data_IF_763370791860
#
_entry.id   IF_763370791860
#
_cell.length_a   1.000
_cell.length_b   1.000
_cell.length_c   1.000
_cell.angle_alpha   90.00
_cell.angle_beta   90.00
_cell.angle_gamma   90.00
#
_symmetry.space_group_name_H-M   'P 1'
#
loop_
_entity.id
_entity.type
_entity.pdbx_description
1 polymer ?
#
# COMPACT_ATOMS: atom_id res chain seq x y z
N UNK A 1 6.28 -11.12 42.81
CA UNK A 1 5.81 -10.16 41.79
C UNK A 1 6.89 -10.13 40.48
N UNK A 2 6.30 -10.89 39.41
CA UNK A 2 6.61 -10.67 38.11
C UNK A 2 7.09 -9.82 37.67
N UNK A 3 8.03 -8.67 37.57
CA UNK A 3 7.70 -7.52 36.53
C UNK A 3 8.41 -7.96 35.04
N UNK A 4 7.89 -7.44 34.15
CA UNK A 4 7.86 -7.88 32.79
C UNK A 4 9.53 -7.10 32.23
N UNK A 5 9.95 -8.65 31.73
CA UNK A 5 10.95 -8.07 30.22
C UNK A 5 10.31 -7.65 29.30
N UNK A 6 10.00 -6.27 29.25
CA UNK A 6 10.25 -5.26 27.86
C UNK A 6 10.74 -4.18 27.86
N UNK A 7 12.08 -4.59 27.57
CA UNK A 7 13.07 -3.40 27.38
C UNK A 7 14.20 -4.15 26.71
N UNK A 8 14.44 -3.94 25.05
CA UNK A 8 14.74 -4.74 24.66
C UNK A 8 14.47 -4.35 22.71
N UNK A 9 13.27 -3.50 22.58
CA UNK A 9 13.27 -3.69 20.83
C UNK A 9 12.95 -2.45 20.31
N UNK A 10 13.61 -1.47 20.99
CA UNK A 10 13.15 0.08 20.37
C UNK A 10 14.85 0.94 19.89
N UNK A 11 15.56 0.52 19.25
CA UNK A 11 16.63 0.48 19.17
C UNK A 11 17.83 -0.10 18.08
N UNK A 12 17.29 -0.26 16.78
CA UNK A 12 17.88 -0.97 15.48
C UNK A 12 16.50 -0.95 14.50
N UNK A 13 16.38 0.58 14.41
CA UNK A 13 15.82 1.12 12.61
C UNK A 13 16.36 2.80 13.38
N UNK A 14 17.97 2.89 13.50
CA UNK A 14 18.17 4.04 13.48
C UNK A 14 19.50 4.40 13.28
N UNK A 15 20.10 3.83 12.15
CA UNK A 15 21.50 4.01 11.53
C UNK A 15 21.76 3.30 10.39
N UNK A 16 20.96 3.91 8.88
CA UNK A 16 21.68 3.92 7.63
C UNK A 16 19.92 4.68 6.95
N UNK A 17 20.92 6.04 6.19
CA UNK A 17 21.96 6.74 5.56
C UNK A 17 22.15 8.00 5.72
N UNK A 18 22.69 8.86 6.88
CA UNK A 18 23.08 9.84 6.79
C UNK A 18 24.67 10.05 5.72
N UNK A 19 24.78 9.58 4.49
CA UNK A 19 25.93 10.12 3.40
C UNK A 19 25.53 9.70 2.34
N UNK A 20 25.07 10.82 1.05
CA UNK A 20 26.04 11.45 -0.25
C UNK A 20 24.82 12.15 -0.44
N UNK A 21 25.44 13.69 -1.25
CA UNK A 21 24.92 13.84 -2.57
C UNK A 21 24.52 15.68 -2.44
N UNK A 22 25.66 15.78 -2.04
CA UNK A 22 25.14 17.80 -2.84
C UNK A 22 25.65 17.48 -3.95
N UNK A 23 24.27 18.10 -4.81
CA UNK A 23 24.41 18.14 -6.34
C UNK A 23 23.12 18.67 -6.50
N UNK A 24 22.81 20.31 -6.67
CA UNK A 24 23.59 20.67 -7.83
C UNK A 24 22.17 20.63 -9.29
N UNK A 25 21.22 21.11 -9.31
CA UNK A 25 20.71 21.59 -11.03
C UNK A 25 20.50 20.85 -11.72
N UNK A 26 18.55 20.63 -11.76
CA UNK A 26 17.87 20.85 -13.17
C UNK A 26 16.58 19.92 -13.17
N UNK A 27 16.20 21.38 -13.50
CA UNK A 27 14.43 21.09 -13.64
C UNK A 27 14.08 19.46 -14.31
N UNK A 28 13.54 18.93 -13.23
CA UNK A 28 12.76 17.70 -13.75
C UNK A 28 10.95 17.73 -14.01
N UNK A 29 10.78 18.06 -15.11
CA UNK A 29 9.31 17.72 -15.28
C UNK A 29 9.47 16.16 -14.81
N UNK A 30 8.40 16.49 -13.80
CA UNK A 30 7.90 15.36 -13.26
C UNK A 30 6.73 14.44 -14.14
N UNK A 31 7.69 13.88 -14.64
CA UNK A 31 7.10 12.47 -15.69
C UNK A 31 6.65 11.54 -14.58
N UNK A 32 5.27 11.71 -14.52
CA UNK A 32 4.65 10.81 -13.79
C UNK A 32 4.43 9.72 -13.97
N UNK A 33 6.11 8.72 -14.57
CA UNK A 33 5.83 7.19 -14.58
C UNK A 33 4.77 6.54 -13.72
N UNK A 34 4.03 6.17 -13.85
CA UNK A 34 3.20 5.04 -13.65
C UNK A 34 4.03 3.84 -13.73
N UNK A 35 5.28 3.61 -13.11
CA UNK A 35 6.43 2.95 -12.98
C UNK A 35 5.88 0.95 -13.28
N UNK A 36 5.82 0.52 -14.29
CA UNK A 36 5.75 -0.82 -14.15
C UNK A 36 4.70 -1.32 -13.27
N UNK A 37 3.15 -0.94 -13.53
CA UNK A 37 2.33 -1.37 -13.06
C UNK A 37 1.69 -2.44 -13.77
N UNK A 38 1.78 -3.91 -13.26
CA UNK A 38 1.63 -4.97 -14.34
C UNK A 38 0.10 -5.87 -13.86
N UNK A 39 -0.78 -5.46 -13.38
CA UNK A 39 -2.08 -5.87 -12.66
C UNK A 39 -2.89 -4.86 -14.01
N UNK A 40 -3.20 -5.28 -15.09
CA UNK A 40 -4.26 -4.25 -15.87
C UNK A 40 -5.64 -4.26 -15.27
N UNK A 41 -5.75 -5.56 -14.45
CA UNK A 41 -6.84 -5.52 -13.33
C UNK A 41 -7.23 -4.52 -12.57
N UNK A 42 -6.39 -4.39 -11.61
CA UNK A 42 -6.74 -3.23 -10.43
C UNK A 42 -6.17 -2.21 -10.88
N UNK A 43 -7.12 -1.11 -10.85
CA UNK A 43 -7.05 0.55 -11.08
C UNK A 43 -5.92 0.77 -10.16
N UNK A 44 -5.04 1.62 -11.27
CA UNK A 44 -3.58 2.35 -10.35
C UNK A 44 -4.42 3.80 -10.66
N UNK A 45 -4.08 4.78 -8.99
CA UNK A 45 -3.92 6.04 -8.83
C UNK A 45 -3.22 6.51 -9.86
N UNK A 46 -4.09 7.84 -10.69
CA UNK A 46 -3.40 8.29 -11.64
C UNK A 46 -1.77 9.36 -10.95
N UNK A 47 -1.97 9.45 -9.75
CA UNK A 47 -0.85 10.39 -9.29
C UNK A 47 -0.18 9.49 -8.00
N UNK A 48 -0.27 7.94 -8.81
CA UNK A 48 0.80 6.95 -7.63
C UNK A 48 2.46 6.98 -8.61
N UNK A 49 3.16 7.19 -6.83
CA UNK A 49 4.12 6.71 -7.44
C UNK A 49 5.40 5.47 -6.78
N UNK A 50 5.47 4.45 -7.12
CA UNK A 50 6.06 3.43 -6.45
C UNK A 50 7.32 3.50 -5.76
N UNK A 51 6.86 2.52 -5.16
CA UNK A 51 7.92 2.47 -3.86
C UNK A 51 9.01 0.63 -4.65
N UNK A 52 10.26 1.12 -3.85
CA UNK A 52 11.39 0.02 -4.30
C UNK A 52 10.72 -1.37 -3.88
N UNK A 53 10.16 -1.21 -2.75
CA UNK A 53 10.36 -2.25 -1.49
C UNK A 53 9.16 -2.75 -1.53
N UNK A 54 8.11 -3.61 -1.75
CA UNK A 54 6.74 -4.31 -1.09
C UNK A 54 7.31 -4.70 0.33
N UNK A 55 6.45 -3.88 1.48
CA UNK A 55 6.58 -4.52 2.39
C UNK A 55 5.51 -4.84 3.26
N UNK A 56 5.56 -6.51 3.28
CA UNK A 56 4.69 -7.23 3.56
C UNK A 56 3.68 -6.93 5.07
N UNK A 57 3.08 -6.48 5.14
CA UNK A 57 2.60 -5.37 6.13
C UNK A 57 1.82 -6.94 7.17
N UNK A 58 2.35 -8.12 7.11
CA UNK A 58 1.88 -8.77 7.57
C UNK A 58 0.41 -9.83 7.68
N UNK A 59 0.42 -9.85 6.58
CA UNK A 59 -1.24 -10.03 5.85
C UNK A 59 -1.53 -11.19 6.32
N UNK A 60 -2.56 -11.30 7.64
CA UNK A 60 -2.91 -12.59 8.33
C UNK A 60 -3.76 -13.60 7.10
N UNK A 61 -3.41 -13.31 5.69
CA UNK A 61 -4.06 -14.08 4.84
C UNK A 61 -3.13 -15.47 4.45
N UNK A 62 -3.97 -16.72 4.53
CA UNK A 62 -3.05 -18.12 4.53
C UNK A 62 -3.49 -18.16 3.03
N UNK A 63 -2.36 -17.38 2.12
CA UNK A 63 -2.17 -17.40 1.09
C UNK A 63 -1.19 -18.19 0.32
N UNK A 64 -0.86 -19.15 -0.12
CA UNK A 64 -0.07 -19.47 -1.58
C UNK A 64 0.08 -18.43 -2.52
N UNK A 65 1.06 -17.88 -2.49
CA UNK A 65 2.13 -16.96 -3.19
C UNK A 65 1.30 -15.99 -3.58
N UNK A 66 1.32 -14.86 -2.57
CA UNK A 66 0.44 -13.80 -2.90
C UNK A 66 1.44 -12.56 -3.88
N UNK A 67 1.25 -11.33 -4.38
CA UNK A 67 1.67 -10.48 -5.48
C UNK A 67 1.08 -9.26 -4.57
N UNK A 68 2.69 -8.88 -3.97
CA UNK A 68 2.73 -7.28 -3.44
C UNK A 68 3.09 -6.18 -4.06
N UNK A 69 2.40 -5.34 -4.04
CA UNK A 69 2.68 -4.20 -4.73
C UNK A 69 2.52 -2.98 -3.60
N UNK A 70 3.39 -1.76 -3.43
CA UNK A 70 3.05 -0.68 -2.60
C UNK A 70 3.83 0.75 -3.29
N UNK A 71 2.76 2.05 -2.70
CA UNK A 71 3.05 2.85 -3.50
C UNK A 71 2.22 4.32 -2.78
N UNK A 72 3.11 5.24 -3.20
CA UNK A 72 2.90 6.26 -2.05
C UNK A 72 1.96 7.53 -3.69
N UNK A 73 1.43 8.48 -2.97
CA UNK A 73 1.03 9.39 -3.17
C UNK A 73 0.76 10.58 -2.44
N UNK A 74 1.00 12.52 -3.29
CA UNK A 74 0.39 13.39 -2.66
C UNK A 74 -0.22 14.23 -2.24
N UNK A 75 -1.63 13.02 -2.38
CA UNK A 75 -2.54 12.86 -1.99
C UNK A 75 -3.06 12.70 -0.46
N UNK A 76 -4.17 12.87 0.07
CA UNK A 76 -4.70 12.56 1.56
C UNK A 76 -5.76 10.98 1.18
N UNK A 77 -5.12 10.74 2.62
CA UNK A 77 -6.07 9.58 2.88
C UNK A 77 -7.39 9.08 2.10
N UNK A 78 -8.24 10.08 2.15
CA UNK A 78 -9.95 10.32 1.82
C UNK A 78 -9.63 10.24 0.62
N UNK A 79 -9.19 11.04 0.17
CA UNK A 79 -9.01 10.80 -1.84
C UNK A 79 -8.56 9.32 -2.15
N UNK A 80 -7.73 8.72 -1.94
CA UNK A 80 -7.27 7.45 -2.11
C UNK A 80 -8.49 6.29 -1.92
N UNK A 81 -8.99 6.41 -0.90
CA UNK A 81 -9.75 5.65 0.02
C UNK A 81 -10.76 5.74 -1.65
N UNK A 82 -11.30 6.53 -1.45
CA UNK A 82 -12.75 6.81 -2.30
C UNK A 82 -12.49 6.20 -3.48
N UNK A 83 -11.05 7.08 -3.89
CA UNK A 83 -11.06 6.19 -5.70
C UNK A 83 -11.03 4.62 -5.61
N UNK A 84 -10.78 3.91 -5.01
CA UNK A 84 -10.78 2.70 -4.69
C UNK A 84 -12.08 1.88 -4.66
N UNK A 85 -12.73 2.61 -3.73
CA UNK A 85 -14.22 2.38 -3.42
C UNK A 85 -14.78 2.46 -5.17
N UNK A 86 -14.63 3.55 -5.53
CA UNK A 86 -15.26 3.91 -7.21
C UNK A 86 -14.62 3.32 -7.90
N UNK A 87 -13.74 2.55 -8.40
CA UNK A 87 -12.97 2.40 -9.48
C UNK A 87 -12.59 0.67 -9.49
N UNK A 88 -12.54 0.27 -8.47
CA UNK A 88 -12.36 -1.53 -8.23
C UNK A 88 -13.69 -2.50 -9.06
N UNK A 89 -15.39 -1.61 -8.56
CA UNK A 89 -16.24 -2.22 -8.79
C UNK A 89 -16.80 -2.22 -10.29
N UNK A 90 -15.93 -0.68 -10.92
CA UNK A 90 -15.67 -0.77 -12.47
C UNK A 90 -14.91 -2.16 -12.95
N UNK A 91 -13.96 -2.33 -12.15
CA UNK A 91 -12.94 -3.30 -13.20
C UNK A 91 -13.44 -4.82 -12.78
N UNK A 92 -14.92 -5.00 -12.36
CA UNK A 92 -15.55 -5.95 -12.14
C UNK A 92 -14.71 -7.10 -10.46
N UNK A 93 -14.97 -6.23 -9.64
CA UNK A 93 -14.18 -6.61 -8.26
C UNK A 93 -15.41 -6.54 -7.44
N UNK A 94 -15.99 -7.65 -6.55
CA UNK A 94 -16.98 -7.48 -5.13
C UNK A 94 -16.22 -6.51 -4.07
N UNK A 95 -16.68 -5.92 -3.46
CA UNK A 95 -15.99 -5.81 -2.09
C UNK A 95 -16.94 -6.82 -1.19
N UNK A 96 -15.64 -7.67 -0.05
CA UNK A 96 -15.90 -8.30 1.12
C UNK A 96 -16.00 -7.59 1.87
N UNK A 97 -15.20 -7.11 2.31
CA UNK A 97 -15.29 -5.92 3.62
C UNK A 97 -14.46 -4.33 3.38
N UNK A 98 -14.95 -3.34 4.26
CA UNK A 98 -14.27 -1.92 4.24
C UNK A 98 -14.54 -2.34 5.88
N UNK A 99 -12.75 -1.78 6.62
CA UNK A 99 -12.86 -1.66 8.03
C UNK A 99 -13.06 0.02 7.80
N UNK A 100 -14.01 0.46 8.61
CA UNK A 100 -13.83 1.67 8.81
C UNK A 100 -12.97 2.64 9.08
N UNK A 101 -12.23 3.80 8.76
CA UNK A 101 -10.90 4.11 8.87
C UNK A 101 -11.07 4.98 10.37
N UNK A 102 -10.14 4.38 10.96
CA UNK A 102 -10.02 4.42 12.26
C UNK A 102 -8.23 4.54 12.42
N UNK A 103 -8.22 6.06 12.82
CA UNK A 103 -6.59 6.55 12.59
C UNK A 103 -5.89 6.70 11.02
N UNK A 104 -6.80 6.87 10.17
CA UNK A 104 -6.41 7.08 9.06
C UNK A 104 -5.59 5.36 8.53
N UNK A 105 -5.99 4.67 8.87
CA UNK A 105 -5.85 3.37 7.89
C UNK A 105 -7.13 2.81 7.79
N UNK A 106 -7.13 2.43 6.78
CA UNK A 106 -8.25 1.55 5.99
C UNK A 106 -7.99 -0.06 5.53
N UNK A 107 -8.46 -0.68 5.82
CA UNK A 107 -8.18 -2.30 4.85
C UNK A 107 -9.71 -2.35 4.38
N UNK A 108 -9.40 -2.94 2.83
CA UNK A 108 -10.28 -3.06 1.87
C UNK A 108 -10.33 -4.63 1.18
N UNK A 109 -10.76 -5.03 1.11
CA UNK A 109 -11.45 -6.43 0.72
C UNK A 109 -11.90 -6.79 -0.63
N UNK A 110 -11.21 -7.20 -1.63
CA UNK A 110 -12.26 -7.46 -2.69
C UNK A 110 -11.91 -8.74 -3.45
N UNK A 111 -12.71 -9.24 -4.29
CA UNK A 111 -13.07 -10.36 -4.74
C UNK A 111 -13.24 -10.32 -5.90
N UNK A 112 -12.59 -10.96 -7.41
CA UNK A 112 -12.84 -11.05 -8.69
C UNK A 112 -14.58 -12.07 -9.07
N UNK A 113 -14.98 -11.37 -10.06
CA UNK A 113 -16.39 -11.77 -10.13
C UNK A 113 -16.48 -13.60 -10.66
N UNK A 114 -15.58 -13.90 -10.71
CA UNK A 114 -15.19 -15.07 -10.50
C UNK A 114 -15.02 -16.29 -9.63
N UNK A 115 -14.86 -15.50 -8.32
CA UNK A 115 -14.08 -15.64 -6.84
C UNK A 115 -13.14 -16.57 -6.68
N UNK A 116 -11.88 -16.82 -7.55
CA UNK A 116 -10.96 -17.11 -7.65
C UNK A 116 -9.75 -16.23 -7.22
N UNK A 117 -9.82 -14.93 -7.47
CA UNK A 117 -8.77 -14.10 -6.86
C UNK A 117 -9.83 -12.91 -5.76
N UNK A 118 -8.48 -13.10 -4.59
CA UNK A 118 -8.36 -12.04 -3.63
C UNK A 118 -7.88 -10.83 -3.64
N UNK A 119 -7.90 -9.65 -3.46
CA UNK A 119 -7.11 -8.54 -3.30
C UNK A 119 -7.83 -8.09 -1.84
N UNK A 120 -6.17 -7.75 -1.12
CA UNK A 120 -6.31 -6.88 0.08
C UNK A 120 -5.69 -5.84 -0.20
N UNK A 121 -6.34 -4.71 0.48
CA UNK A 121 -5.92 -3.46 0.49
C UNK A 121 -5.72 -3.19 1.79
N UNK A 122 -4.57 -2.19 1.93
CA UNK A 122 -4.30 -1.33 3.20
C UNK A 122 -3.85 -0.03 2.75
N UNK A 123 -4.76 1.26 3.28
CA UNK A 123 -4.13 2.40 2.81
C UNK A 123 -4.16 3.07 4.20
N UNK A 124 -2.62 3.81 4.39
CA UNK A 124 -2.57 4.39 5.47
C UNK A 124 -1.87 5.93 4.96
N UNK A 125 -2.10 6.53 6.20
CA UNK A 125 -0.95 8.03 6.43
C UNK A 125 0.43 8.03 6.69
N UNK A 126 1.34 8.55 5.89
CA UNK A 126 2.68 8.19 6.54
C UNK A 126 2.94 9.42 7.20
N UNK A 127 4.15 9.54 8.51
CA UNK A 127 4.48 10.42 9.02
C UNK A 127 4.61 12.40 8.93
N UNK A 128 4.49 12.30 7.33
CA UNK A 128 4.62 14.01 6.88
C UNK A 128 3.18 13.91 6.02
N UNK A 129 2.07 13.00 6.34
CA UNK A 129 0.59 13.45 5.49
C UNK A 129 0.31 12.69 4.49
N UNK A 130 1.08 11.92 3.65
CA UNK A 130 1.14 11.73 2.37
C UNK A 130 -0.09 10.35 2.50
N UNK A 131 -0.92 9.80 1.65
CA UNK A 131 -0.97 8.14 1.30
C UNK A 131 -0.30 7.69 1.04
N UNK A 132 -0.08 6.23 1.49
CA UNK A 132 0.52 4.80 1.17
C UNK A 132 -0.44 3.97 1.17
N UNK A 133 -0.39 3.15 -0.14
CA UNK A 133 -1.26 2.45 -0.44
C UNK A 133 -0.33 0.54 -0.73
N UNK A 134 -1.16 -0.42 0.35
CA UNK A 134 -0.21 -1.94 -0.07
C UNK A 134 -1.40 -2.55 -0.31
N UNK A 135 -0.92 -3.36 -1.82
CA UNK A 135 -2.24 -3.98 -2.41
C UNK A 135 -1.28 -5.49 -2.56
N UNK A 136 -2.47 -6.34 -1.90
CA UNK A 136 -1.88 -7.98 -2.13
C UNK A 136 -2.79 -8.51 -2.76
N UNK A 137 -2.03 -9.18 -4.00
CA UNK A 137 -3.30 -10.13 -4.77
C UNK A 137 -2.88 -11.40 -4.57
N UNK A 138 -3.83 -12.51 -4.40
CA UNK A 138 -3.80 -13.34 -4.22
C UNK A 138 -4.91 -14.76 -4.79
N UNK A 139 -4.36 -16.03 -6.24
CA UNK A 139 -5.21 -16.49 -6.43
C UNK A 139 -6.13 -17.46 -5.18
N UNK A 140 -7.20 -17.86 -5.12
CA UNK A 140 -7.52 -18.67 -4.02
C UNK A 140 -7.67 -20.40 -4.60
N UNK A 141 -7.60 -20.97 -4.22
CA UNK A 141 -6.87 -22.93 -4.27
C UNK A 141 -8.52 -23.03 -4.18
#
# INVERSE_FOLDING_TARGET
MKFFKILCVVFIILAVLLACGKGSGGNNEEQNSSADWPWEDIPLYSEAFNLEEYVDPGIRMKFDNPEGRTFDTDKDFETLFEFYLEEMPKHGWKPLSSMDPTNRVAIMKWESEDGKIYVEMVISTDPEGNARAMIARCPQN
#
